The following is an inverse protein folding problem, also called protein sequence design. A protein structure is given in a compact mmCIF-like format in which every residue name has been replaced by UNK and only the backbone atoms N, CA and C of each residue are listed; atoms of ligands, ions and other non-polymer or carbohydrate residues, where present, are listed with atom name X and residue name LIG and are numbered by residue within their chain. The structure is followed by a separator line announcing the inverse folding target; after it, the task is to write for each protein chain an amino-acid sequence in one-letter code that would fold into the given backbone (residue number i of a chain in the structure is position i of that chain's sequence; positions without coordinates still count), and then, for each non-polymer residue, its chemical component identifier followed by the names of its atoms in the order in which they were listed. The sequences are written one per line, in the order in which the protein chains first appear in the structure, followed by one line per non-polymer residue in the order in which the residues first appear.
data_IF_791322739753
#
_entry.id   IF_791322739753
#
_cell.length_a   1.000
_cell.length_b   1.000
_cell.length_c   1.000
_cell.angle_alpha   90.00
_cell.angle_beta   90.00
_cell.angle_gamma   90.00
#
_symmetry.space_group_name_H-M   'P 1'
#
loop_
_entity.id
_entity.type
_entity.pdbx_description
1 polymer ?
#
# COMPACT_ATOMS: atom_id res chain seq x y z
N UNK A 1 -20.34 12.73 34.34
CA UNK A 1 -22.16 12.07 33.70
C UNK A 1 -21.65 10.98 33.66
N UNK A 2 -22.44 10.31 34.58
CA UNK A 2 -22.54 8.65 34.87
C UNK A 2 -23.67 8.15 33.22
N UNK A 3 -23.28 7.07 32.77
CA UNK A 3 -23.93 6.74 31.77
C UNK A 3 -24.22 5.11 31.84
N UNK A 4 -26.22 4.84 32.18
CA UNK A 4 -26.42 3.70 32.72
C UNK A 4 -26.00 2.75 31.97
N UNK A 5 -25.29 1.79 32.08
CA UNK A 5 -25.46 -0.05 31.58
C UNK A 5 -27.28 0.05 31.86
N UNK A 6 -28.10 -0.77 30.34
CA UNK A 6 -28.86 -1.33 30.63
C UNK A 6 -28.64 -2.67 29.54
N UNK A 7 -28.89 -3.94 30.83
CA UNK A 7 -28.86 -5.10 30.74
C UNK A 7 -29.78 -5.59 29.56
N UNK A 8 -30.23 -5.97 28.45
CA UNK A 8 -31.29 -6.68 27.65
C UNK A 8 -31.52 -7.86 27.60
N UNK A 9 -32.56 -8.29 28.14
CA UNK A 9 -32.19 -9.85 28.45
C UNK A 9 -32.56 -10.54 26.96
N UNK A 10 -32.38 -11.61 26.08
CA UNK A 10 -32.91 -12.20 25.16
C UNK A 10 -33.34 -13.33 25.55
N UNK A 11 -34.69 -13.29 25.27
CA UNK A 11 -35.57 -14.60 25.06
C UNK A 11 -35.80 -15.39 24.05
N UNK A 12 -35.51 -16.71 24.55
CA UNK A 12 -35.20 -17.80 23.73
C UNK A 12 -36.66 -18.17 23.46
N UNK A 13 -37.03 -18.34 22.15
CA UNK A 13 -38.34 -18.85 21.30
C UNK A 13 -37.79 -20.22 20.71
N UNK A 14 -37.72 -21.17 21.53
CA UNK A 14 -37.79 -22.58 20.59
C UNK A 14 -39.38 -22.92 19.62
N UNK A 15 -38.90 -22.72 18.77
CA UNK A 15 -40.29 -23.01 17.78
C UNK A 15 -39.90 -24.52 17.67
N UNK A 16 -40.83 -25.90 18.26
CA UNK A 16 -41.08 -27.19 17.09
C UNK A 16 -41.70 -26.53 16.47
N UNK A 17 -40.80 -27.55 15.13
CA UNK A 17 -41.83 -27.53 14.09
C UNK A 17 -42.04 -29.15 14.09
N UNK A 18 -43.65 -29.28 14.03
CA UNK A 18 -44.00 -30.89 13.73
C UNK A 18 -44.02 -31.15 12.74
N UNK A 19 -43.20 -32.63 12.20
CA UNK A 19 -43.06 -33.41 11.22
C UNK A 19 -44.35 -33.77 10.53
N UNK A 20 -45.55 -33.22 10.01
CA UNK A 20 -46.24 -33.95 8.90
C UNK A 20 -45.22 -35.46 7.73
N UNK A 21 -45.55 -36.12 8.13
CA UNK A 21 -45.04 -37.48 7.11
C UNK A 21 -45.85 -37.64 6.15
N UNK A 22 -45.56 -37.09 5.23
CA UNK A 22 -46.32 -37.56 3.65
C UNK A 22 -45.78 -38.81 3.36
N UNK A 23 -46.51 -39.85 2.47
CA UNK A 23 -46.17 -41.15 1.75
C UNK A 23 -44.66 -41.18 1.40
N UNK A 24 -44.15 -41.70 0.88
CA UNK A 24 -42.90 -42.15 -0.11
C UNK A 24 -43.24 -42.28 -1.58
N UNK A 25 -43.17 -41.30 -2.51
CA UNK A 25 -42.92 -41.22 -3.26
C UNK A 25 -41.64 -41.98 -4.49
N UNK A 26 -41.79 -42.84 -5.34
CA UNK A 26 -40.48 -43.72 -5.84
C UNK A 26 -39.83 -42.51 -6.58
N UNK A 27 -38.29 -42.61 -5.66
CA UNK A 27 -37.28 -42.30 -5.99
C UNK A 27 -37.04 -41.54 -7.24
N UNK A 28 -36.72 -40.73 -7.92
CA UNK A 28 -36.54 -41.03 -9.43
C UNK A 28 -35.19 -41.31 -9.73
N UNK A 29 -34.92 -42.09 -11.04
CA UNK A 29 -33.69 -42.13 -11.38
C UNK A 29 -32.35 -40.51 -11.09
N UNK A 30 -31.38 -41.20 -10.45
CA UNK A 30 -30.65 -40.10 -10.61
C UNK A 30 -30.19 -39.45 -12.10
N UNK A 31 -30.32 -37.96 -12.08
CA UNK A 31 -30.46 -37.13 -13.34
C UNK A 31 -28.25 -37.37 -13.87
N UNK A 32 -28.85 -37.77 -15.23
CA UNK A 32 -26.71 -37.75 -15.16
C UNK A 32 -26.51 -36.60 -15.42
N UNK A 33 -25.05 -36.80 -14.44
CA UNK A 33 -24.12 -35.41 -15.17
C UNK A 33 -24.39 -34.39 -16.06
N UNK A 34 -24.84 -33.44 -15.36
CA UNK A 34 -24.39 -32.19 -16.70
C UNK A 34 -23.17 -32.34 -17.49
N UNK A 35 -23.63 -32.24 -18.80
CA UNK A 35 -21.92 -32.09 -19.91
C UNK A 35 -21.48 -30.94 -19.11
N UNK A 36 -20.15 -31.25 -19.65
CA UNK A 36 -18.88 -30.58 -19.19
C UNK A 36 -19.12 -28.77 -19.83
N UNK A 37 -19.26 -28.05 -19.26
CA UNK A 37 -19.46 -26.43 -19.39
C UNK A 37 -18.08 -26.13 -20.62
N UNK A 38 -18.10 -26.20 -21.62
CA UNK A 38 -17.32 -25.49 -23.00
C UNK A 38 -16.45 -24.95 -22.02
N UNK A 39 -15.45 -24.23 -22.83
CA UNK A 39 -14.33 -23.68 -22.09
C UNK A 39 -14.25 -22.34 -22.59
N UNK A 40 -14.23 -21.82 -21.89
CA UNK A 40 -14.08 -19.99 -21.75
C UNK A 40 -13.22 -19.64 -22.90
N UNK A 41 -13.70 -18.25 -23.61
CA UNK A 41 -12.96 -18.04 -24.84
C UNK A 41 -11.84 -17.22 -24.42
N UNK A 42 -10.66 -17.34 -24.78
CA UNK A 42 -9.74 -16.29 -24.29
C UNK A 42 -9.10 -15.10 -24.19
N UNK A 43 -8.95 -14.08 -23.41
CA UNK A 43 -9.20 -13.15 -22.57
C UNK A 43 -8.39 -11.91 -23.96
N UNK A 44 -9.33 -10.84 -24.60
CA UNK A 44 -8.63 -9.95 -25.54
C UNK A 44 -7.50 -9.27 -25.19
N UNK A 45 -6.64 -8.34 -25.65
CA UNK A 45 -5.49 -7.30 -24.74
C UNK A 45 -6.66 -6.75 -24.04
N UNK A 46 -7.52 -5.53 -25.09
CA UNK A 46 -8.21 -4.67 -24.22
C UNK A 46 -8.57 -5.57 -22.73
N UNK A 47 -9.05 -6.81 -22.62
CA UNK A 47 -9.73 -7.16 -21.06
C UNK A 47 -8.22 -7.29 -20.48
N UNK A 48 -7.11 -8.10 -20.73
CA UNK A 48 -5.73 -8.00 -19.90
C UNK A 48 -5.53 -6.36 -19.46
N UNK A 49 -5.21 -5.37 -20.51
CA UNK A 49 -4.95 -3.95 -20.32
C UNK A 49 -5.96 -2.99 -18.94
N UNK A 50 -7.34 -3.67 -19.46
CA UNK A 50 -8.19 -3.04 -18.55
C UNK A 50 -8.32 -3.18 -16.80
N UNK A 51 -7.67 -4.89 -16.69
CA UNK A 51 -7.73 -5.42 -15.35
C UNK A 51 -6.44 -4.95 -14.83
N UNK A 52 -4.98 -4.83 -15.96
CA UNK A 52 -4.11 -4.05 -15.45
C UNK A 52 -4.36 -2.38 -14.83
N UNK A 53 -4.59 -1.72 -15.29
CA UNK A 53 -5.14 -0.59 -14.72
C UNK A 53 -5.96 -0.60 -13.65
N UNK A 54 -7.35 -1.15 -13.71
CA UNK A 54 -8.13 -1.55 -12.28
C UNK A 54 -6.85 -1.83 -10.79
N UNK A 55 -6.49 -3.09 -11.15
CA UNK A 55 -5.60 -3.67 -10.48
C UNK A 55 -4.13 -2.48 -9.51
N UNK A 56 -4.13 -1.62 -10.78
CA UNK A 56 -2.84 -0.59 -10.14
C UNK A 56 -4.12 0.78 -9.75
N UNK A 57 -5.07 0.71 -9.95
CA UNK A 57 -5.99 1.75 -9.13
C UNK A 57 -5.99 1.26 -7.92
N UNK A 58 -6.95 -0.28 -7.93
CA UNK A 58 -7.35 -0.86 -6.62
C UNK A 58 -5.92 -1.26 -5.66
N UNK A 59 -4.82 -1.26 -5.90
CA UNK A 59 -3.74 -1.17 -5.31
C UNK A 59 -3.60 -1.57 -4.05
N UNK A 60 -4.01 -0.60 -3.42
CA UNK A 60 -3.93 -0.17 -1.64
C UNK A 60 -5.21 -1.13 -0.94
N UNK A 61 -6.30 -1.75 -1.91
CA UNK A 61 -6.63 -2.95 -1.15
C UNK A 61 -6.58 -4.51 -1.71
N UNK A 62 -5.72 -4.68 -3.06
CA UNK A 62 -5.36 -5.84 -3.34
C UNK A 62 -4.33 -6.14 -2.42
N UNK A 63 -3.63 -4.90 -2.38
CA UNK A 63 -1.99 -5.26 -1.69
C UNK A 63 -1.67 -4.06 -0.86
N UNK A 64 -2.36 -4.07 0.46
CA UNK A 64 -2.26 -3.06 1.63
C UNK A 64 -1.12 -3.20 1.76
N UNK A 65 -0.87 -1.51 1.95
CA UNK A 65 0.75 -1.07 2.44
C UNK A 65 0.63 -1.89 3.72
N UNK A 66 2.02 -2.08 3.94
CA UNK A 66 2.04 -2.70 5.69
C UNK A 66 2.28 -1.33 6.36
N UNK A 67 2.19 -1.30 7.34
CA UNK A 67 2.59 -0.39 8.41
C UNK A 67 4.03 -0.10 8.43
N UNK A 68 4.38 0.74 9.23
CA UNK A 68 5.85 0.61 9.56
C UNK A 68 5.80 0.11 10.89
N UNK A 69 6.79 -0.35 11.08
CA UNK A 69 7.54 -1.34 11.90
C UNK A 69 7.53 -0.56 13.15
N UNK A 70 7.37 -1.27 14.41
CA UNK A 70 7.83 -0.41 15.78
C UNK A 70 8.72 0.13 15.99
N UNK A 71 9.04 1.28 15.46
CA UNK A 71 10.21 1.96 15.33
C UNK A 71 10.41 3.28 16.39
N UNK A 72 11.38 2.48 17.48
CA UNK A 72 10.98 3.10 18.79
C UNK A 72 12.36 4.29 18.53
N UNK A 73 12.87 5.41 17.23
CA UNK A 73 13.09 6.04 17.20
C UNK A 73 12.78 7.72 17.03
N UNK A 74 13.59 8.60 16.40
CA UNK A 74 12.84 10.14 16.50
C UNK A 74 12.22 10.21 15.89
N UNK A 75 12.29 9.53 14.53
CA UNK A 75 11.20 9.51 12.89
C UNK A 75 9.84 8.37 13.13
N UNK A 76 9.69 8.34 14.00
CA UNK A 76 8.54 7.55 14.29
C UNK A 76 7.34 8.01 13.86
N UNK A 77 6.78 9.42 14.14
CA UNK A 77 5.93 10.18 14.05
C UNK A 77 6.05 10.60 12.58
N UNK A 78 6.62 10.38 12.03
CA UNK A 78 7.19 11.21 10.85
C UNK A 78 6.50 9.74 9.62
N UNK A 79 7.22 8.79 10.30
CA UNK A 79 6.68 7.53 9.39
C UNK A 79 5.17 6.92 9.32
N UNK A 80 4.93 7.34 10.35
CA UNK A 80 3.26 6.68 11.09
C UNK A 80 2.66 7.94 10.20
N UNK A 81 2.91 9.27 10.17
CA UNK A 81 1.98 10.45 9.54
C UNK A 81 2.34 9.96 7.46
N UNK A 82 3.48 10.00 7.15
CA UNK A 82 3.58 9.48 5.94
C UNK A 82 3.00 8.34 5.62
N UNK A 83 2.60 7.07 6.50
CA UNK A 83 1.46 5.82 5.92
C UNK A 83 0.86 6.42 6.18
N UNK A 84 -0.21 7.46 6.92
CA UNK A 84 -1.41 7.67 6.45
C UNK A 84 -1.72 8.33 5.46
N UNK A 85 -1.20 9.20 5.01
CA UNK A 85 -0.55 10.07 3.74
C UNK A 85 -0.63 9.02 2.41
N UNK A 86 0.56 8.42 2.44
CA UNK A 86 0.19 7.33 1.51
C UNK A 86 -1.07 6.76 1.38
N UNK A 87 -1.75 6.06 2.14
CA UNK A 87 -3.16 5.19 2.45
C UNK A 87 -4.23 6.32 1.82
N UNK A 88 -4.18 7.45 2.22
CA UNK A 88 -5.01 8.83 2.06
C UNK A 88 -4.98 9.00 0.20
N UNK A 89 -3.61 9.60 0.18
CA UNK A 89 -3.29 9.51 -1.63
C UNK A 89 -3.76 8.19 -2.21
N UNK A 90 -3.46 7.06 -2.00
CA UNK A 90 -4.19 5.86 -2.75
C UNK A 90 -5.33 5.94 -2.85
N UNK A 91 -6.31 6.29 -1.69
CA UNK A 91 -7.80 6.12 -1.97
C UNK A 91 -8.68 7.15 -3.04
N UNK A 92 -7.37 8.42 -2.75
CA UNK A 92 -7.76 9.39 -3.47
C UNK A 92 -7.44 8.90 -4.93
N UNK A 93 -6.30 8.35 -5.14
CA UNK A 93 -6.16 7.79 -6.70
C UNK A 93 -7.44 6.74 -7.23
N UNK A 94 -7.76 6.10 -6.33
CA UNK A 94 -8.95 5.63 -6.89
C UNK A 94 -9.92 5.74 -7.29
N UNK A 95 -10.46 6.74 -6.70
CA UNK A 95 -11.48 8.00 -7.23
C UNK A 95 -11.63 8.58 -8.62
N UNK A 96 -9.89 8.63 -8.60
CA UNK A 96 -9.55 9.48 -10.18
C UNK A 96 -9.30 8.56 -11.32
N UNK A 97 -8.54 7.40 -11.23
CA UNK A 97 -8.44 6.76 -11.23
C UNK A 97 -9.13 5.66 -12.29
N UNK A 98 -10.31 5.10 -11.48
CA UNK A 98 -11.41 4.64 -11.94
C UNK A 98 -12.11 5.71 -12.94
N UNK A 99 -12.24 6.64 -13.40
CA UNK A 99 -12.63 6.97 -13.92
C UNK A 99 -12.03 7.21 -15.60
N UNK A 100 -10.66 6.79 -15.35
CA UNK A 100 -10.49 6.40 -16.48
C UNK A 100 -10.56 4.78 -17.46
N UNK A 101 -11.09 3.57 -16.62
CA UNK A 101 -11.49 2.86 -17.30
C UNK A 101 -12.79 2.29 -17.93
N UNK A 102 -13.54 3.55 -18.11
CA UNK A 102 -15.01 3.53 -19.07
C UNK A 102 -13.80 3.50 -20.95
N UNK A 103 -14.73 3.11 -22.05
CA UNK A 103 -15.43 2.05 -21.42
C UNK A 103 -14.79 0.51 -20.76
N UNK A 104 -16.38 0.09 -19.58
CA UNK A 104 -15.30 -1.29 -19.16
C UNK A 104 -15.43 -2.71 -20.11
N UNK A 105 -13.80 -3.10 -20.17
CA UNK A 105 -13.76 -4.56 -20.90
C UNK A 105 -14.55 -5.62 -20.84
N UNK A 106 -15.07 -5.83 -19.11
CA UNK A 106 -16.55 -6.91 -18.90
C UNK A 106 -17.89 -6.53 -18.70
N UNK A 107 -18.74 -7.45 -18.54
CA UNK A 107 -20.38 -6.85 -18.30
C UNK A 107 -20.38 -6.79 -17.18
N UNK A 108 -19.80 -6.93 -15.98
CA UNK A 108 -19.24 -6.66 -14.54
C UNK A 108 -18.70 -5.76 -14.22
N UNK A 109 -17.86 -5.01 -15.08
CA UNK A 109 -16.45 -4.04 -14.84
C UNK A 109 -17.24 -2.70 -13.92
N UNK A 110 -18.34 -1.75 -14.57
CA UNK A 110 -19.02 -1.40 -13.97
C UNK A 110 -19.22 -1.19 -12.38
N UNK A 111 -19.69 -2.45 -12.06
CA UNK A 111 -19.88 -2.78 -10.72
C UNK A 111 -18.67 -3.27 -9.47
N UNK A 112 -17.68 -3.31 -10.72
CA UNK A 112 -16.50 -3.85 -9.30
C UNK A 112 -16.27 -2.47 -9.57
N UNK A 113 -16.20 -1.71 -10.17
CA UNK A 113 -15.14 0.19 -10.36
C UNK A 113 -15.94 0.56 -8.74
N UNK A 114 -17.16 0.53 -8.91
CA UNK A 114 -18.41 1.22 -8.49
C UNK A 114 -18.39 0.45 -6.66
N UNK A 115 -18.27 -0.47 -6.70
CA UNK A 115 -17.83 -0.96 -5.28
C UNK A 115 -16.79 -0.65 -4.54
N UNK A 116 -15.25 -0.57 -5.59
CA UNK A 116 -14.02 0.11 -4.89
C UNK A 116 -13.77 1.18 -4.57
N UNK A 117 -14.45 2.05 -5.40
CA UNK A 117 -14.80 3.48 -5.38
C UNK A 117 -15.37 3.78 -3.88
N UNK A 118 -16.45 3.44 -3.43
CA UNK A 118 -16.91 3.33 -3.00
C UNK A 118 -16.56 2.82 -1.28
N UNK A 119 -15.72 1.58 -1.40
CA UNK A 119 -15.18 1.53 -0.39
C UNK A 119 -13.91 2.29 0.02
N UNK A 120 -13.41 2.76 -1.18
CA UNK A 120 -12.48 4.29 -1.12
C UNK A 120 -12.77 5.50 -0.31
N UNK A 121 -14.11 5.74 -0.79
CA UNK A 121 -14.59 6.91 0.04
C UNK A 121 -14.77 6.62 1.50
N UNK A 122 -15.92 5.77 1.46
CA UNK A 122 -15.64 5.54 3.24
C UNK A 122 -14.18 5.25 3.87
N UNK A 123 -13.41 5.05 3.19
CA UNK A 123 -11.89 4.78 4.41
C UNK A 123 -11.27 6.47 4.09
N UNK A 124 -11.58 6.67 2.89
CA UNK A 124 -10.57 8.32 2.37
C UNK A 124 -10.99 9.34 3.69
N UNK A 125 -12.23 9.65 3.75
CA UNK A 125 -12.91 10.60 4.35
C UNK A 125 -12.29 10.58 5.82
N UNK A 126 -12.01 9.32 5.98
CA UNK A 126 -11.47 9.26 7.62
C UNK A 126 -10.05 9.43 8.14
N UNK A 127 -8.98 8.86 6.90
CA UNK A 127 -7.93 8.71 6.69
C UNK A 127 -7.44 10.07 6.19
N UNK A 128 -7.83 10.67 5.45
CA UNK A 128 -8.02 11.88 5.56
C UNK A 128 -7.64 13.20 6.69
N UNK A 129 -8.85 12.82 7.42
CA UNK A 129 -8.86 13.26 8.87
C UNK A 129 -7.28 13.20 9.48
N UNK A 130 -7.50 11.72 9.59
CA UNK A 130 -5.96 10.95 10.48
C UNK A 130 -4.68 11.75 9.53
N UNK A 131 -4.52 11.96 8.55
CA UNK A 131 -3.45 12.62 7.91
C UNK A 131 -3.45 14.08 8.02
N UNK A 132 -4.36 15.05 8.59
CA UNK A 132 -4.40 15.90 8.41
C UNK A 132 -3.53 16.75 9.91
N UNK A 133 -3.85 15.38 10.96
CA UNK A 133 -3.06 15.50 12.52
C UNK A 133 -2.12 15.14 12.51
N UNK A 134 -1.03 16.29 11.51
CA UNK A 134 0.80 16.06 11.91
C UNK A 134 1.06 16.17 12.91
N UNK A 135 0.44 17.24 13.95
CA UNK A 135 0.93 17.47 15.27
C UNK A 135 0.26 16.73 16.02
N UNK A 136 -0.19 15.45 16.12
CA UNK A 136 -0.80 14.56 17.22
C UNK A 136 0.21 13.66 17.87
N UNK A 137 0.09 13.31 19.32
CA UNK A 137 1.09 12.48 20.19
C UNK A 137 1.43 11.27 18.95
N UNK A 138 2.84 10.82 19.31
CA UNK A 138 2.89 9.61 18.58
C UNK A 138 2.06 8.47 18.67
N UNK A 139 1.33 8.20 20.12
CA UNK A 139 0.58 7.45 20.56
C UNK A 139 -1.29 7.51 20.16
N UNK A 140 -1.40 8.34 19.52
CA UNK A 140 -2.46 8.96 18.85
C UNK A 140 -2.37 8.43 17.40
N UNK A 141 -1.23 9.39 16.45
CA UNK A 141 -0.90 8.38 15.32
C UNK A 141 -0.38 7.02 15.28
N UNK A 142 0.14 6.41 15.79
CA UNK A 142 -0.11 4.99 16.40
C UNK A 142 -1.48 3.95 15.66
N UNK A 143 -2.69 4.45 16.74
CA UNK A 143 -4.11 4.67 16.99
C UNK A 143 -4.49 4.67 15.55
N UNK A 144 -4.12 5.88 15.19
CA UNK A 144 -4.88 5.63 13.58
C UNK A 144 -4.09 4.66 12.44
N UNK A 145 -2.63 4.60 12.40
CA UNK A 145 -2.20 3.45 11.86
C UNK A 145 -2.97 2.27 11.85
N UNK A 146 -3.23 1.67 13.10
CA UNK A 146 -3.63 0.56 13.44
C UNK A 146 -4.83 0.64 13.06
N UNK A 147 -5.62 1.37 13.00
CA UNK A 147 -7.73 1.72 12.73
C UNK A 147 -7.30 1.88 11.31
N UNK A 148 -6.67 2.48 10.78
CA UNK A 148 -6.49 2.37 9.22
C UNK A 148 -6.44 0.79 8.65
N UNK A 149 -5.04 0.14 9.16
CA UNK A 149 -4.88 -0.59 8.87
C UNK A 149 -5.88 -1.95 9.26
N UNK A 150 -6.51 -2.01 10.09
CA UNK A 150 -7.28 -2.67 10.26
C UNK A 150 -8.74 -2.60 9.34
N UNK A 151 -9.42 -1.00 8.98
CA UNK A 151 -9.84 -1.02 7.94
C UNK A 151 -9.29 -1.40 6.84
N UNK A 152 -8.43 -1.67 6.08
CA UNK A 152 -8.06 -2.10 4.70
C UNK A 152 -8.18 -3.57 5.01
N UNK A 153 -8.14 -4.31 6.24
CA UNK A 153 -8.17 -5.41 6.20
C UNK A 153 -9.63 -6.05 5.72
N UNK A 154 -10.51 -5.34 6.74
CA UNK A 154 -11.71 -5.69 6.99
C UNK A 154 -12.89 -5.26 5.78
N UNK A 155 -12.24 -3.69 5.60
CA UNK A 155 -13.45 -3.23 4.50
C UNK A 155 -12.98 -4.13 3.14
N UNK A 156 -14.26 -5.68 3.12
CA UNK A 156 -14.29 -5.56 1.24
C UNK A 156 -14.90 -4.00 0.58
N UNK A 157 -15.23 -4.09 -0.29
CA UNK A 157 -16.14 -3.55 -1.22
C UNK A 157 -17.34 -4.20 -1.11
N UNK A 158 -18.70 -3.06 -1.17
CA UNK A 158 -19.67 -4.23 -0.43
C UNK A 158 -19.92 -4.41 -2.22
N UNK A 159 -20.53 -5.66 -2.51
CA UNK A 159 -21.15 -6.14 -3.25
C UNK A 159 -20.02 -7.05 -3.99
N UNK A 160 -19.57 -6.94 -5.50
CA UNK A 160 -18.69 -7.50 -6.34
C UNK A 160 -17.32 -7.30 -6.10
N UNK A 161 -16.44 -8.62 -5.89
CA UNK A 161 -14.92 -8.38 -5.35
C UNK A 161 -14.85 -9.14 -6.51
N UNK A 162 -13.01 -8.57 -6.75
CA UNK A 162 -12.26 -9.16 -8.09
C UNK A 162 -12.13 -10.33 -7.52
N UNK A 163 -12.22 -10.95 -6.72
CA UNK A 163 -11.86 -12.39 -6.05
C UNK A 163 -12.85 -13.22 -6.41
N UNK A 164 -14.16 -13.02 -6.38
CA UNK A 164 -15.71 -13.09 -6.74
C UNK A 164 -15.75 -13.28 -8.36
N UNK A 165 -15.28 -12.07 -8.72
CA UNK A 165 -15.98 -11.92 -10.68
C UNK A 165 -14.51 -13.62 -11.23
N UNK A 166 -13.36 -13.18 -10.93
CA UNK A 166 -12.31 -14.03 -11.12
C UNK A 166 -13.32 -15.70 -11.39
N UNK A 167 -13.72 -15.51 -9.73
CA UNK A 167 -14.36 -17.15 -9.67
C UNK A 167 -15.48 -17.40 -10.63
N UNK A 168 -16.24 -16.48 -10.96
CA UNK A 168 -17.47 -16.78 -11.86
C UNK A 168 -16.97 -16.70 -13.46
N UNK A 169 -16.20 -15.86 -14.05
CA UNK A 169 -16.14 -15.69 -14.99
C UNK A 169 -14.57 -16.03 -15.75
N UNK A 170 -14.65 -17.01 -16.26
CA UNK A 170 -13.10 -17.84 -17.04
C UNK A 170 -12.32 -16.73 -18.01
N UNK A 171 -12.72 -15.96 -17.96
CA UNK A 171 -11.81 -14.94 -19.35
C UNK A 171 -11.92 -13.91 -18.31
N UNK A 172 -12.34 -13.71 -17.20
CA UNK A 172 -11.81 -12.69 -16.34
C UNK A 172 -10.61 -13.31 -15.44
N UNK A 173 -10.92 -14.42 -15.26
CA UNK A 173 -9.61 -15.57 -14.51
C UNK A 173 -8.46 -15.63 -15.50
N UNK A 174 -8.57 -15.97 -16.70
CA UNK A 174 -7.41 -16.04 -17.78
C UNK A 174 -6.87 -14.67 -17.69
N UNK A 175 -7.44 -13.33 -17.76
CA UNK A 175 -7.19 -12.13 -17.66
C UNK A 175 -6.33 -11.20 -16.98
N UNK A 176 -6.85 -11.95 -15.57
CA UNK A 176 -5.98 -11.41 -14.55
C UNK A 176 -5.27 -12.24 -13.73
N UNK A 177 -4.54 -13.08 -14.44
CA UNK A 177 -3.57 -13.57 -14.49
C UNK A 177 -2.35 -13.38 -15.73
N UNK A 178 -3.15 -12.52 -16.67
CA UNK A 178 -2.12 -12.50 -17.41
C UNK A 178 -2.10 -10.61 -17.32
N UNK A 179 -2.31 -10.27 -16.60
CA UNK A 179 -2.35 -8.79 -15.63
C UNK A 179 -1.69 -8.58 -14.75
N UNK A 180 -0.43 -8.28 -15.06
CA UNK A 180 0.94 -7.79 -14.57
C UNK A 180 0.87 -7.21 -12.98
N UNK A 181 0.20 -6.07 -12.79
CA UNK A 181 -0.40 -5.10 -11.88
C UNK A 181 -1.59 -5.70 -10.80
N UNK A 182 -2.10 -6.79 -11.41
CA UNK A 182 -2.78 -7.51 -10.40
C UNK A 182 -2.10 -8.37 -9.58
N UNK A 183 -0.92 -8.94 -9.59
CA UNK A 183 -0.05 -10.22 -8.97
C UNK A 183 0.89 -9.14 -7.90
N UNK A 184 1.08 -9.57 -6.75
CA UNK A 184 2.26 -8.95 -6.13
C UNK A 184 3.13 -8.97 -6.84
N UNK A 185 4.31 -7.85 -6.99
CA UNK A 185 5.38 -7.75 -7.90
C UNK A 185 6.00 -8.97 -7.70
N UNK A 186 6.20 -10.24 -8.55
CA UNK A 186 6.78 -11.34 -8.35
C UNK A 186 8.35 -11.29 -7.87
N UNK A 187 8.53 -11.30 -6.77
CA UNK A 187 10.02 -10.82 -5.75
C UNK A 187 11.06 -10.69 -7.13
N UNK A 188 10.65 -9.33 -7.60
CA UNK A 188 11.84 -8.46 -8.55
C UNK A 188 12.70 -7.97 -7.40
N UNK A 189 12.26 -8.48 -5.75
CA UNK A 189 12.57 -7.80 -4.84
C UNK A 189 13.97 -8.69 -4.68
N UNK A 190 14.48 -10.14 -5.70
CA UNK A 190 15.70 -9.91 -5.98
C UNK A 190 16.16 -9.13 -6.57
N UNK A 191 17.18 -7.68 -6.42
CA UNK A 191 17.79 -7.19 -7.54
C UNK A 191 18.66 -8.29 -8.29
N UNK A 192 18.39 -8.01 -9.79
CA UNK A 192 19.13 -8.92 -11.20
C UNK A 192 20.54 -9.05 -10.17
N UNK A 193 20.95 -10.29 -10.22
CA UNK A 193 22.08 -10.19 -8.86
C UNK A 193 23.73 -10.20 -9.78
N UNK A 194 23.36 -9.06 -10.66
CA UNK A 194 24.89 -8.71 -10.68
C UNK A 194 24.70 -7.42 -9.82
N UNK A 195 25.60 -7.83 -8.93
CA UNK A 195 26.25 -6.83 -8.02
C UNK A 195 26.19 -5.88 -8.37
N UNK A 196 25.82 -4.40 -7.91
CA UNK A 196 25.97 -3.33 -8.71
C UNK A 196 26.97 -2.76 -7.79
N UNK A 197 28.11 -2.40 -8.91
CA UNK A 197 29.74 -2.31 -8.02
C UNK A 197 29.18 -0.71 -7.92
N UNK A 198 29.40 -0.33 -6.33
CA UNK A 198 29.05 0.99 -6.20
C UNK A 198 30.75 1.79 -5.86
N UNK A 199 30.53 2.88 -6.63
CA UNK A 199 31.52 3.67 -6.41
C UNK A 199 32.28 3.61 -4.97
N UNK A 200 33.34 3.76 -4.69
CA UNK A 200 33.91 3.87 -3.03
C UNK A 200 33.38 5.20 -2.53
N UNK A 201 32.68 5.49 -1.62
CA UNK A 201 32.40 6.52 -0.83
C UNK A 201 33.67 7.40 -0.63
N UNK A 202 33.77 8.52 -0.40
CA UNK A 202 35.01 9.07 0.16
C UNK A 202 35.16 9.17 1.85
N UNK A 203 33.94 9.30 2.15
CA UNK A 203 34.18 8.99 4.05
C UNK A 203 33.96 7.56 4.04
N UNK A 204 33.31 6.00 2.88
CA UNK A 204 32.79 5.09 3.29
C UNK A 204 31.78 4.81 4.30
N UNK A 205 31.95 4.06 5.29
CA UNK A 205 30.86 3.99 5.82
C UNK A 205 30.65 5.09 7.12
N UNK A 206 31.39 6.25 7.46
CA UNK A 206 31.69 7.03 8.69
C UNK A 206 30.79 8.24 8.08
N UNK A 207 29.42 7.90 8.76
CA UNK A 207 28.53 8.75 8.86
C UNK A 207 29.01 9.80 9.37
N UNK A 208 29.56 9.90 10.15
CA UNK A 208 29.70 11.20 11.51
C UNK A 208 30.91 12.21 10.42
N UNK A 209 30.75 11.89 9.57
CA UNK A 209 31.75 12.72 8.47
C UNK A 209 31.10 13.81 8.19
N UNK A 210 29.59 13.41 8.35
CA UNK A 210 28.77 14.25 7.55
C UNK A 210 28.09 15.70 8.55
N UNK A 211 28.39 15.54 9.76
CA UNK A 211 28.44 17.06 10.70
C UNK A 211 28.54 18.11 10.43
N UNK A 212 29.08 18.02 9.20
CA UNK A 212 29.29 19.54 8.55
C UNK A 212 29.07 19.99 7.56
N UNK A 213 28.18 18.92 6.87
CA UNK A 213 27.15 18.72 5.30
C UNK A 213 27.96 18.77 4.36
N UNK A 214 29.36 18.01 4.51
CA UNK A 214 29.94 17.94 3.61
C UNK A 214 30.72 16.56 3.55
N UNK A 215 30.09 15.70 3.15
CA UNK A 215 30.41 14.30 3.11
C UNK A 215 30.11 13.51 1.70
N UNK A 216 30.67 12.22 1.75
CA UNK A 216 30.10 11.08 0.78
C UNK A 216 30.67 9.95 1.53
N UNK A 217 29.28 8.99 1.80
CA UNK A 217 28.98 8.12 2.48
C UNK A 217 28.39 7.28 2.22
N UNK A 218 28.38 5.99 2.30
CA UNK A 218 27.98 4.57 1.91
C UNK A 218 26.94 4.22 3.23
N UNK A 219 25.76 4.37 2.52
CA UNK A 219 24.76 4.05 3.54
C UNK A 219 23.79 2.67 3.30
N UNK A 220 22.64 2.16 4.06
CA UNK A 220 21.68 1.42 4.14
C UNK A 220 20.43 1.73 4.25
N UNK A 221 19.24 1.18 4.07
CA UNK A 221 18.27 1.21 4.56
C UNK A 221 18.22 1.40 6.48
N UNK A 222 17.75 2.24 7.12
CA UNK A 222 17.72 2.72 8.31
C UNK A 222 18.95 3.70 8.82
N UNK A 223 19.91 4.01 7.99
CA UNK A 223 21.05 4.98 8.42
C UNK A 223 20.50 5.96 8.45
N UNK A 224 21.25 6.68 9.89
CA UNK A 224 21.35 7.92 10.34
C UNK A 224 22.49 8.94 9.94
N UNK A 225 21.85 10.09 9.15
CA UNK A 225 23.29 10.81 9.07
C UNK A 225 23.08 12.07 9.52
N UNK A 226 24.46 12.78 10.07
CA UNK A 226 23.80 13.70 11.05
C UNK A 226 24.58 14.99 9.99
N UNK A 227 23.30 16.03 10.31
CA UNK A 227 23.13 17.07 9.68
C UNK A 227 23.68 18.58 10.72
N UNK A 228 24.24 19.47 9.67
CA UNK A 228 24.27 20.65 10.12
C UNK A 228 22.83 21.26 10.97
N UNK A 229 22.96 21.75 11.81
CA UNK A 229 21.72 22.37 12.23
C UNK A 229 21.37 24.01 11.62
N UNK A 230 22.34 24.56 10.92
CA UNK A 230 22.51 25.71 10.53
C UNK A 230 21.04 25.32 9.11
N UNK A 231 21.23 23.98 8.13
CA UNK A 231 20.30 23.95 7.55
C UNK A 231 19.09 23.56 8.15
N UNK A 232 18.53 23.67 9.42
CA UNK A 232 17.70 23.18 9.75
C UNK A 232 17.18 21.70 10.23
N UNK A 233 17.99 20.83 10.00
CA UNK A 233 18.12 19.50 9.95
C UNK A 233 18.68 19.20 10.96
N UNK A 234 18.68 18.40 12.30
CA UNK A 234 20.03 17.70 13.52
C UNK A 234 19.93 16.09 12.52
N UNK A 235 19.12 15.64 11.27
CA UNK A 235 19.55 14.17 11.06
C UNK A 235 18.61 13.65 9.77
N UNK A 236 19.38 13.26 9.07
CA UNK A 236 18.76 12.43 7.12
C UNK A 236 18.51 11.18 7.67
N UNK A 237 17.67 10.58 7.59
CA UNK A 237 17.54 9.11 7.71
C UNK A 237 16.63 8.43 6.25
N UNK A 238 17.76 7.52 6.24
CA UNK A 238 17.75 6.91 4.99
C UNK A 238 16.42 5.67 5.51
N UNK A 239 15.07 5.95 5.00
CA UNK A 239 14.09 5.30 5.27
C UNK A 239 14.47 3.70 4.13
N UNK A 240 14.44 3.95 3.09
CA UNK A 240 14.39 2.14 2.14
C UNK A 240 15.14 2.52 1.13
N UNK A 241 15.87 1.91 0.38
CA UNK A 241 16.67 1.18 -0.80
C UNK A 241 15.97 0.18 -1.75
N UNK A 242 15.40 0.42 -2.47
CA UNK A 242 14.70 -0.31 -3.09
C UNK A 242 14.76 0.00 -4.59
N UNK A 243 14.45 -0.83 -5.58
CA UNK A 243 14.42 -0.62 -7.32
C UNK A 243 15.03 0.51 -7.72
N UNK A 244 16.58 0.32 -7.07
CA UNK A 244 17.29 1.86 -7.53
C UNK A 244 16.93 3.28 -7.08
N UNK A 245 16.03 3.67 -6.29
CA UNK A 245 15.70 4.41 -5.20
C UNK A 245 16.13 4.32 -4.12
N UNK A 246 16.46 5.73 -3.29
CA UNK A 246 17.07 5.94 -1.90
C UNK A 246 15.85 6.77 -1.83
N UNK A 247 15.09 6.03 -0.45
CA UNK A 247 14.27 6.97 0.42
C UNK A 247 14.68 7.61 1.69
N UNK A 248 14.60 8.70 1.20
CA UNK A 248 14.85 9.89 2.21
C UNK A 248 14.12 10.44 3.08
N UNK A 249 14.40 10.75 4.30
CA UNK A 249 13.35 11.41 5.45
C UNK A 249 14.40 12.32 6.38
N UNK A 250 14.21 13.60 6.24
CA UNK A 250 14.45 14.61 7.47
C UNK A 250 13.88 14.92 8.09
N UNK A 251 13.94 15.60 9.44
CA UNK A 251 13.25 15.96 10.35
C UNK A 251 14.24 17.36 10.87
N UNK A 252 13.48 18.56 10.46
CA UNK A 252 13.41 19.67 11.29
C UNK A 252 12.51 20.36 12.23
N UNK A 253 12.84 21.40 13.16
CA UNK A 253 11.89 22.21 14.03
C UNK A 253 10.46 22.53 13.85
N UNK A 254 10.04 22.20 12.50
CA UNK A 254 9.08 22.88 11.56
C UNK A 254 8.25 21.98 10.46
N UNK A 255 8.65 20.97 11.00
CA UNK A 255 7.92 19.64 9.96
C UNK A 255 9.39 18.35 9.62
N UNK A 256 8.97 17.28 9.00
CA UNK A 256 9.25 16.97 8.46
C UNK A 256 9.45 16.96 6.80
N UNK A 257 10.31 16.18 6.01
CA UNK A 257 10.24 16.05 4.36
C UNK A 257 10.91 14.98 4.05
N UNK A 258 10.17 14.19 2.91
CA UNK A 258 10.87 12.92 2.79
C UNK A 258 10.65 13.18 1.09
N UNK A 259 11.99 12.46 0.52
CA UNK A 259 12.19 12.43 -1.04
C UNK A 259 13.34 11.48 -1.57
N UNK A 260 12.88 10.79 -2.88
CA UNK A 260 12.65 9.96 -3.44
C UNK A 260 14.28 10.60 -4.49
N UNK A 261 14.92 9.77 -4.49
CA UNK A 261 16.51 10.03 -5.13
C UNK A 261 16.46 8.70 -5.83
N UNK A 262 16.98 8.68 -7.11
CA UNK A 262 17.83 7.81 -7.68
C UNK A 262 19.59 7.79 -8.39
N UNK A 263 19.76 7.17 -8.42
CA UNK A 263 21.04 7.60 -8.92
C UNK A 263 21.73 8.79 -9.80
N UNK A 264 22.27 9.90 -9.16
CA UNK A 264 22.71 10.76 -9.85
C UNK A 264 21.85 12.03 -9.91
N UNK A 265 20.55 11.73 -8.66
CA UNK A 265 19.61 13.02 -8.67
C UNK A 265 19.83 13.33 -7.40
N UNK A 266 19.73 14.27 -7.20
CA UNK A 266 20.07 15.50 -5.78
C UNK A 266 18.51 16.16 -5.87
N UNK A 267 18.30 16.13 -4.15
CA UNK A 267 17.53 17.25 -3.70
C UNK A 267 18.25 18.40 -2.89
N UNK A 268 17.31 19.63 -2.91
CA UNK A 268 18.10 20.94 -1.92
C UNK A 268 17.04 21.18 -0.77
N UNK A 269 17.67 20.87 0.82
CA UNK A 269 16.89 21.21 1.54
C UNK A 269 17.96 21.93 2.55
N UNK A 270 17.00 22.95 2.10
CA UNK A 270 17.08 24.27 3.07
C UNK A 270 18.49 24.54 2.83
N UNK A 271 18.73 24.43 1.78
CA UNK A 271 20.10 25.16 1.32
C UNK A 271 21.74 23.89 1.95
N UNK A 272 21.47 22.78 1.85
CA UNK A 272 21.96 21.24 1.78
C UNK A 272 21.66 20.50 0.33
N UNK A 273 22.54 20.66 -0.54
CA UNK A 273 22.23 19.51 -1.75
C UNK A 273 22.40 18.35 -1.16
N UNK A 274 21.52 17.32 -0.87
CA UNK A 274 21.38 15.82 -0.86
C UNK A 274 21.42 15.33 -2.31
N UNK A 275 22.38 14.33 -2.27
CA UNK A 275 22.52 13.25 -4.05
C UNK A 275 22.65 12.08 -3.22
N UNK A 276 21.97 11.20 -4.02
CA UNK A 276 22.29 9.83 -4.48
C UNK A 276 23.53 9.53 -5.36
N UNK A 277 24.50 9.29 -5.42
CA UNK A 277 25.66 9.34 -6.22
C UNK A 277 25.76 7.82 -7.08
N UNK A 278 25.24 6.83 -6.35
CA UNK A 278 24.81 5.49 -6.69
C UNK A 278 23.67 5.03 -5.86
N UNK A 279 22.84 4.21 -6.35
CA UNK A 279 21.89 3.26 -5.73
C UNK A 279 22.27 1.71 -6.12
N UNK A 280 22.02 0.63 -5.08
CA UNK A 280 22.77 -0.61 -5.98
C UNK A 280 22.48 -1.37 -4.74
N UNK A 281 21.98 -2.71 -4.84
CA UNK A 281 22.41 -3.86 -3.42
C UNK A 281 21.83 -2.92 -2.01
N UNK A 282 20.53 -2.29 -2.23
CA UNK A 282 20.27 -2.14 -1.19
C UNK A 282 20.92 -1.21 -0.52
N UNK A 283 22.38 -0.73 -0.89
CA UNK A 283 23.13 0.25 -0.46
C UNK A 283 22.97 1.76 -1.51
N UNK A 284 23.65 2.55 -0.59
CA UNK A 284 23.62 4.04 -1.41
C UNK A 284 24.94 4.84 -1.16
N UNK A 285 25.90 5.62 -2.41
CA UNK A 285 26.48 6.16 -2.02
C UNK A 285 25.69 7.91 -1.93
N UNK A 286 25.64 7.83 -0.57
CA UNK A 286 25.10 9.22 -0.32
C UNK A 286 26.30 10.91 -0.29
N UNK A 287 25.88 12.16 -1.28
CA UNK A 287 26.51 12.60 -0.23
C UNK A 287 25.59 14.23 -0.42
N UNK A 288 26.60 14.47 0.72
CA UNK A 288 26.06 16.23 1.23
C UNK A 288 26.83 17.38 0.82
N UNK A 289 26.64 18.45 0.03
CA UNK A 289 27.28 19.97 0.09
C UNK A 289 26.18 20.80 0.49
N UNK A 290 26.63 22.06 0.41
CA UNK A 290 25.95 23.39 0.63
C UNK A 290 25.51 23.68 -0.99
N UNK A 291 24.30 23.87 -1.16
CA UNK A 291 24.19 24.49 -2.46
C UNK A 291 24.22 25.66 -2.93
#
# INVERSE_FOLDING_TARGET
MRNDLRLGAAALIMCSLAACGAPAEPAAPPAAPPPPSPPAPPPTPAQVDWLNRFCQAAKVFLLPPEPPQDLRDEFVSMDLSSYLSTVSTSLSNIEHQTTSLAPEAFPRGKELVDAYTTAAEQLGDKVDEYSSQYTAAEDVLRGYVTETTEALKTLKPQGLDLTTLVAADGTVAQAHEQAESCHPAKDEGKPSTAPVELPAAKDGENLSACSDGRCEVLVSAGAVVPAPKRFGFDLIRVRAIADGVLQLGAKSGGGSLTSPLDTGRATIMNGLEVKAVAVGDGKAVLSLAPA
#
